data_IF_743339409178
#
_entry.id   IF_743339409178
#
_cell.length_a   1.000
_cell.length_b   1.000
_cell.length_c   1.000
_cell.angle_alpha   90.00
_cell.angle_beta   90.00
_cell.angle_gamma   90.00
#
_symmetry.space_group_name_H-M   'P 1'
#
loop_
_entity.id
_entity.type
_entity.pdbx_description
1 polymer ?
#
# COMPACT_ATOMS: atom_id res chain seq x y z
N UNK A 1 55.61 61.50 45.56
CA UNK A 1 56.43 62.27 44.36
C UNK A 1 57.45 61.85 43.80
N UNK A 2 58.18 62.50 42.43
CA UNK A 2 58.61 62.13 41.23
C UNK A 2 57.30 60.93 40.38
N UNK A 3 56.66 61.60 39.24
CA UNK A 3 56.89 62.21 38.04
C UNK A 3 58.11 61.20 37.32
N UNK A 4 57.49 61.27 35.71
CA UNK A 4 57.96 62.07 34.54
C UNK A 4 57.33 61.36 33.37
N UNK A 5 56.81 62.05 32.86
CA UNK A 5 56.80 61.91 30.97
C UNK A 5 56.31 60.75 30.20
N UNK A 6 55.00 61.32 29.87
CA UNK A 6 54.68 61.16 28.38
C UNK A 6 55.77 61.15 26.87
N UNK A 7 56.02 60.75 25.61
CA UNK A 7 54.50 60.75 24.81
C UNK A 7 55.38 59.77 23.64
N UNK A 8 54.23 59.02 22.69
CA UNK A 8 54.52 59.36 21.60
C UNK A 8 53.34 58.78 20.29
N UNK A 9 52.99 59.88 20.19
CA UNK A 9 51.65 59.32 19.07
C UNK A 9 52.04 59.39 17.67
N UNK A 10 51.70 58.26 17.14
CA UNK A 10 51.97 57.81 15.54
C UNK A 10 50.20 57.91 15.28
N UNK A 11 49.73 58.73 13.97
CA UNK A 11 48.75 58.54 13.34
C UNK A 11 50.19 59.00 12.01
N UNK A 12 50.18 58.17 10.79
CA UNK A 12 48.96 58.78 9.28
C UNK A 12 48.49 57.86 8.54
N UNK A 13 47.52 58.12 8.08
CA UNK A 13 46.78 58.53 6.44
C UNK A 13 46.70 56.94 5.79
N UNK A 14 45.00 56.93 5.64
CA UNK A 14 44.51 56.70 4.42
C UNK A 14 45.25 56.07 3.63
N UNK A 15 44.36 54.88 3.43
CA UNK A 15 44.26 54.25 1.73
C UNK A 15 42.69 53.88 1.42
N UNK A 16 42.41 55.05 0.64
CA UNK A 16 41.02 54.31 0.26
C UNK A 16 41.05 52.96 -0.71
N UNK A 17 40.60 52.16 -0.50
CA UNK A 17 40.44 50.99 -2.02
C UNK A 17 39.19 51.02 -2.11
N UNK A 18 38.49 51.02 -3.52
CA UNK A 18 37.44 50.81 -3.95
C UNK A 18 37.22 49.13 -4.05
N UNK A 19 36.06 48.86 -4.10
CA UNK A 19 35.39 47.59 -4.16
C UNK A 19 34.25 47.29 -4.19
N UNK A 20 33.48 48.23 -4.83
CA UNK A 20 32.04 48.31 -4.62
C UNK A 20 32.01 47.82 -6.13
N UNK A 21 32.56 46.82 -7.00
CA UNK A 21 32.03 46.24 -8.11
C UNK A 21 31.81 44.43 -8.51
N UNK A 22 32.48 43.85 -7.25
CA UNK A 22 32.32 42.28 -7.59
C UNK A 22 30.95 41.69 -6.86
N UNK A 23 30.36 42.71 -5.94
CA UNK A 23 28.80 41.78 -5.34
C UNK A 23 27.82 42.20 -6.07
N UNK A 24 27.39 42.36 -7.48
CA UNK A 24 26.57 42.64 -8.11
C UNK A 24 26.21 41.38 -9.33
N UNK A 25 27.52 40.62 -9.49
CA UNK A 25 27.58 39.70 -10.55
C UNK A 25 27.18 38.47 -9.68
N UNK A 26 26.96 37.96 -8.31
CA UNK A 26 26.97 36.84 -8.00
C UNK A 26 25.63 36.49 -7.94
N UNK A 27 24.27 36.94 -7.70
CA UNK A 27 22.91 37.26 -8.00
C UNK A 27 22.27 36.96 -8.65
N UNK A 28 22.94 36.43 -9.93
CA UNK A 28 21.84 36.61 -11.21
C UNK A 28 22.15 34.96 -11.67
N UNK A 29 22.62 34.22 -11.01
CA UNK A 29 23.53 32.80 -10.96
C UNK A 29 22.60 31.98 -10.21
N UNK A 30 22.10 32.26 -8.94
CA UNK A 30 21.27 31.49 -7.95
C UNK A 30 20.02 30.94 -8.68
N UNK A 31 19.36 32.24 -9.31
CA UNK A 31 17.85 31.82 -9.48
C UNK A 31 17.48 31.06 -10.56
N UNK A 32 18.66 30.75 -11.28
CA UNK A 32 18.35 29.79 -12.69
C UNK A 32 18.65 27.80 -12.38
N UNK A 33 18.88 27.62 -11.17
CA UNK A 33 19.30 26.28 -11.20
C UNK A 33 17.87 25.65 -10.04
N UNK A 34 17.56 26.68 -9.68
CA UNK A 34 16.27 26.20 -8.69
C UNK A 34 14.49 25.85 -9.58
N UNK A 35 14.99 26.26 -11.07
CA UNK A 35 14.27 26.14 -11.97
C UNK A 35 14.11 25.09 -13.36
N UNK A 36 14.53 23.91 -12.46
CA UNK A 36 14.88 22.55 -13.73
C UNK A 36 14.45 21.08 -13.06
N UNK A 37 14.08 21.39 -11.54
CA UNK A 37 13.63 20.20 -10.84
C UNK A 37 12.14 20.00 -10.77
N UNK A 38 11.21 20.89 -11.17
CA UNK A 38 9.65 20.84 -11.38
C UNK A 38 9.09 20.39 -12.94
N UNK A 39 9.51 19.11 -12.79
CA UNK A 39 9.05 17.61 -13.79
C UNK A 39 10.34 16.47 -13.73
N UNK A 40 9.57 15.58 -13.47
CA UNK A 40 8.39 14.75 -12.81
C UNK A 40 8.33 13.78 -11.69
N UNK A 41 7.49 14.25 -10.99
CA UNK A 41 6.87 13.09 -9.77
C UNK A 41 5.99 13.33 -10.49
N UNK A 42 6.09 12.07 -11.49
CA UNK A 42 4.74 11.09 -11.60
C UNK A 42 4.34 10.78 -10.23
N UNK A 43 3.16 11.49 -9.65
CA UNK A 43 2.39 10.35 -8.69
C UNK A 43 1.88 9.21 -9.27
N UNK A 44 2.36 8.47 -9.45
CA UNK A 44 1.97 6.63 -9.45
C UNK A 44 1.03 6.99 -8.79
N UNK A 45 -0.15 7.20 -8.96
CA UNK A 45 -1.72 6.88 -8.28
C UNK A 45 -2.09 5.49 -8.75
N UNK A 46 -1.17 4.59 -7.76
CA UNK A 46 -1.57 3.04 -7.78
C UNK A 46 -2.62 3.83 -6.41
N UNK A 47 -3.70 3.09 -6.62
CA UNK A 47 -5.05 3.25 -6.11
C UNK A 47 -4.64 2.31 -4.88
N UNK A 48 -4.72 2.44 -3.79
CA UNK A 48 -5.09 1.75 -2.60
C UNK A 48 -5.85 1.26 -2.02
N UNK A 49 -6.82 0.79 -3.41
CA UNK A 49 -8.14 0.04 -3.31
C UNK A 49 -7.62 -1.53 -2.42
N UNK A 50 -6.98 -1.55 -1.54
CA UNK A 50 -7.23 -2.64 -0.76
C UNK A 50 -7.46 -2.67 0.72
N UNK A 51 -8.15 -1.72 1.24
CA UNK A 51 -9.46 -1.79 1.79
C UNK A 51 -10.46 -3.16 1.87
N UNK A 52 -10.60 -3.95 1.99
CA UNK A 52 -11.30 -4.62 2.00
C UNK A 52 -11.65 -4.65 3.16
N UNK A 53 -13.12 -3.33 3.26
CA UNK A 53 -13.82 -3.19 4.28
C UNK A 53 -15.32 -4.19 4.65
N UNK A 54 -14.94 -5.35 5.38
CA UNK A 54 -15.65 -6.19 5.34
C UNK A 54 -15.84 -5.65 6.72
N UNK A 55 -17.49 -5.08 6.60
CA UNK A 55 -18.17 -4.34 7.67
C UNK A 55 -18.04 -3.45 8.34
N UNK A 56 -17.33 -2.39 7.59
CA UNK A 56 -16.73 -1.28 8.09
C UNK A 56 -15.55 -1.23 9.55
N UNK A 57 -14.64 -3.19 9.10
CA UNK A 57 -13.43 -3.23 9.83
C UNK A 57 -11.91 -2.92 8.90
N UNK A 58 -11.16 -2.08 9.29
CA UNK A 58 -10.31 -2.10 8.58
C UNK A 58 -9.06 -3.28 8.87
N UNK A 59 -8.97 -3.88 7.48
CA UNK A 59 -7.73 -4.96 7.68
C UNK A 59 -6.69 -5.23 6.23
N UNK A 60 -5.73 -5.00 6.69
CA UNK A 60 -4.80 -5.39 5.11
C UNK A 60 -4.65 -7.01 5.57
N UNK A 61 -4.29 -7.63 4.25
CA UNK A 61 -4.02 -8.86 3.96
C UNK A 61 -2.67 -8.69 3.05
N UNK A 62 -2.36 -10.27 3.59
CA UNK A 62 -1.04 -10.74 3.14
C UNK A 62 -1.60 -12.37 2.28
N UNK A 63 -1.62 -12.48 0.83
CA UNK A 63 -1.78 -11.98 -0.41
C UNK A 63 -2.78 -10.62 -0.33
N UNK A 64 -2.18 -9.31 -1.08
CA UNK A 64 -3.45 -8.55 -0.94
C UNK A 64 -4.85 -9.21 -1.63
N UNK A 65 -5.69 -8.24 -1.40
CA UNK A 65 -6.99 -8.71 -2.12
C UNK A 65 -6.52 -8.28 -3.60
N UNK A 66 -7.35 -9.40 -4.48
CA UNK A 66 -6.94 -9.27 -5.80
C UNK A 66 -5.86 -9.52 -6.23
N UNK A 67 -4.68 -9.80 -6.01
CA UNK A 67 -3.01 -10.03 -5.74
C UNK A 67 -2.95 -11.33 -7.06
N UNK A 68 -1.83 -10.93 -7.86
CA UNK A 68 -1.70 -11.55 -8.42
C UNK A 68 -0.06 -12.01 -8.54
N UNK A 69 0.30 -13.73 -8.28
CA UNK A 69 1.60 -13.46 -7.93
C UNK A 69 2.27 -14.47 -8.65
N UNK A 70 3.65 -14.53 -8.96
CA UNK A 70 4.70 -15.34 -8.85
C UNK A 70 4.71 -17.07 -9.28
N UNK A 71 4.15 -17.27 -7.71
CA UNK A 71 4.11 -18.54 -7.16
C UNK A 71 3.17 -18.31 -5.74
N UNK A 72 2.60 -19.64 -5.61
CA UNK A 72 2.34 -19.93 -4.59
C UNK A 72 2.97 -19.23 -3.48
N UNK A 73 1.69 -18.63 -2.54
CA UNK A 73 2.61 -17.78 -1.10
C UNK A 73 3.23 -19.46 -0.29
N UNK A 74 3.80 -19.40 1.13
CA UNK A 74 3.56 -20.21 1.81
C UNK A 74 2.73 -20.06 2.94
N UNK A 75 1.94 -18.84 3.11
CA UNK A 75 1.45 -18.59 4.58
C UNK A 75 0.08 -16.95 3.60
N UNK A 76 -0.61 -17.31 4.29
CA UNK A 76 -1.61 -16.40 4.90
C UNK A 76 -1.59 -15.32 5.85
N UNK A 77 -1.44 -13.90 5.80
CA UNK A 77 -1.94 -13.02 6.72
C UNK A 77 -2.90 -12.05 7.11
N UNK A 78 -3.74 -11.47 8.31
CA UNK A 78 -4.32 -10.39 8.06
C UNK A 78 -3.80 -9.85 9.45
N UNK A 79 -4.11 -8.21 9.01
CA UNK A 79 -3.70 -7.43 10.14
C UNK A 79 -4.53 -6.48 10.24
N UNK A 80 -5.37 -6.68 11.29
CA UNK A 80 -6.54 -5.69 12.09
C UNK A 80 -5.81 -4.08 12.94
N UNK A 81 -6.48 -3.20 12.53
CA UNK A 81 -6.42 -2.17 13.30
C UNK A 81 -6.74 -2.26 15.43
N UNK A 82 -6.88 -2.81 15.49
CA UNK A 82 -7.15 -3.55 16.75
C UNK A 82 -7.13 -4.81 17.08
N UNK A 83 -7.15 -4.79 18.31
CA UNK A 83 -7.35 -6.71 19.03
C UNK A 83 -8.77 -7.21 18.16
N UNK A 84 -8.47 -7.99 17.95
CA UNK A 84 -9.74 -9.18 17.43
C UNK A 84 -9.16 -10.49 18.06
N UNK A 85 -10.57 -11.37 17.54
CA UNK A 85 -10.38 -12.98 17.89
C UNK A 85 -10.79 -13.49 16.69
N UNK A 86 -9.78 -13.99 15.56
CA UNK A 86 -10.34 -15.11 14.97
C UNK A 86 -10.48 -16.24 15.13
N UNK A 87 -12.10 -16.39 14.64
CA UNK A 87 -12.95 -17.41 15.02
C UNK A 87 -12.79 -18.33 13.70
N UNK A 88 -12.63 -18.28 12.54
CA UNK A 88 -12.15 -18.24 11.49
C UNK A 88 -11.74 -18.13 10.17
N UNK A 89 -10.84 -19.07 9.58
CA UNK A 89 -9.85 -18.90 8.73
C UNK A 89 -9.95 -20.36 7.80
N UNK A 90 -10.57 -19.78 6.49
CA UNK A 90 -10.74 -21.01 5.52
C UNK A 90 -9.96 -20.40 4.29
N UNK A 91 -9.55 -21.54 3.57
CA UNK A 91 -9.13 -21.49 2.10
C UNK A 91 -10.57 -22.27 1.14
N UNK A 92 -10.15 -21.83 -0.11
CA UNK A 92 -10.82 -22.40 -1.13
C UNK A 92 -10.09 -21.97 -2.73
N UNK A 93 -10.18 -23.40 -3.50
CA UNK A 93 -10.18 -22.86 -4.24
C UNK A 93 -11.19 -22.43 -5.44
N UNK A 94 -11.18 -22.01 -6.59
CA UNK A 94 -11.83 -21.23 -7.60
C UNK A 94 -13.16 -21.88 -7.82
N UNK A 95 -13.41 -23.69 -7.52
CA UNK A 95 -14.18 -24.30 -7.65
C UNK A 95 -14.61 -24.50 -6.36
N UNK A 96 -14.77 -23.75 -5.51
CA UNK A 96 -15.22 -23.75 -3.75
C UNK A 96 -14.61 -25.11 -2.77
N UNK A 97 -13.89 -25.78 -3.72
CA UNK A 97 -13.53 -26.58 -2.64
C UNK A 97 -12.64 -26.67 -1.75
N UNK A 98 -12.64 -26.70 -0.79
CA UNK A 98 -12.29 -26.83 0.37
C UNK A 98 -10.38 -26.73 0.48
N UNK A 99 -9.43 -26.06 1.07
CA UNK A 99 -8.09 -26.71 0.85
C UNK A 99 -7.96 -26.68 2.41
N UNK A 100 -7.31 -27.61 2.66
CA UNK A 100 -7.05 -27.99 4.75
C UNK A 100 -5.33 -27.30 4.92
N UNK A 101 -5.88 -26.08 5.42
CA UNK A 101 -5.12 -25.50 6.04
C UNK A 101 -4.51 -25.49 7.44
N UNK A 102 -5.03 -26.64 8.39
CA UNK A 102 -5.04 -27.14 9.55
C UNK A 102 -5.21 -25.86 10.27
N UNK A 103 -6.42 -24.51 10.36
CA UNK A 103 -6.69 -23.94 11.05
C UNK A 103 -7.38 -24.55 11.97
N UNK A 104 -7.14 -24.31 13.61
CA UNK A 104 -7.70 -24.65 14.12
C UNK A 104 -8.05 -22.97 15.54
N UNK A 105 -9.41 -23.37 15.84
CA UNK A 105 -9.95 -21.92 16.41
C UNK A 105 -9.19 -21.84 17.73
N UNK A 106 -8.49 -21.39 18.34
CA UNK A 106 -7.65 -20.37 19.43
C UNK A 106 -8.35 -19.05 20.48
N UNK A 107 -8.21 -19.23 21.45
CA UNK A 107 -9.84 -18.08 22.09
C UNK A 107 -8.31 -16.79 22.47
N UNK A 108 -7.71 -16.63 21.49
CA UNK A 108 -6.88 -15.54 21.90
C UNK A 108 -7.20 -14.35 21.20
N UNK A 109 -6.75 -12.83 21.63
CA UNK A 109 -7.20 -11.84 20.65
C UNK A 109 -5.87 -11.69 20.17
N UNK A 110 -5.78 -10.60 19.13
CA UNK A 110 -4.12 -10.48 18.06
C UNK A 110 -5.03 -9.63 17.02
N UNK A 111 -4.29 -8.90 17.06
CA UNK A 111 -4.13 -7.34 15.56
C UNK A 111 -3.53 -8.51 14.41
N UNK A 112 -2.64 -9.35 14.28
CA UNK A 112 -1.85 -10.08 13.59
C UNK A 112 -2.21 -11.98 13.83
N UNK A 113 -2.70 -11.87 12.65
CA UNK A 113 -2.85 -13.69 12.11
C UNK A 113 -1.74 -13.85 10.48
N UNK A 114 -0.95 -15.29 11.15
CA UNK A 114 -0.47 -15.91 9.76
C UNK A 114 -0.85 -17.47 9.78
N UNK A 115 -1.27 -17.64 9.00
CA UNK A 115 -1.48 -19.01 8.70
C UNK A 115 -0.73 -19.66 7.68
N UNK A 116 0.04 -20.60 7.69
CA UNK A 116 1.08 -21.39 6.81
C UNK A 116 0.10 -22.30 6.54
N UNK A 117 0.30 -22.25 5.09
CA UNK A 117 -0.67 -23.26 4.05
C UNK A 117 -0.24 -24.36 3.37
N UNK A 118 -0.66 -25.46 3.14
CA UNK A 118 0.21 -26.27 2.37
C UNK A 118 0.35 -25.99 0.86
N UNK A 119 1.28 -26.70 -0.26
CA UNK A 119 1.48 -26.37 -1.26
C UNK A 119 0.45 -26.47 -2.15
N UNK A 120 -0.32 -25.70 -3.23
CA UNK A 120 -1.75 -25.32 -3.57
C UNK A 120 -1.08 -25.65 -4.97
N UNK A 121 -2.17 -26.95 -5.85
CA UNK A 121 -2.58 -26.78 -7.10
C UNK A 121 -3.02 -26.12 -7.72
N UNK A 122 -2.54 -25.64 -9.18
CA UNK A 122 -2.85 -24.48 -10.31
C UNK A 122 -4.43 -24.98 -10.23
N UNK A 123 -5.37 -23.13 -9.83
CA UNK A 123 -6.26 -22.99 -9.86
C UNK A 123 -6.80 -21.91 -10.32
N UNK A 124 -7.60 -20.89 -11.26
CA UNK A 124 -7.75 -19.81 -11.48
C UNK A 124 -7.31 -18.67 -10.14
N UNK A 125 -8.06 -18.65 -9.35
CA UNK A 125 -8.00 -18.16 -7.91
C UNK A 125 -8.14 -18.75 -6.76
N UNK A 126 -7.81 -18.54 -5.54
CA UNK A 126 -8.07 -18.71 -4.12
C UNK A 126 -8.95 -17.73 -3.77
N UNK A 127 -9.87 -18.71 -3.04
CA UNK A 127 -10.90 -17.31 -1.67
C UNK A 127 -9.77 -17.56 -0.11
N UNK A 128 -9.96 -16.42 0.67
CA UNK A 128 -9.32 -16.61 1.63
C UNK A 128 -10.58 -15.98 2.68
N UNK A 129 -11.38 -16.71 3.41
CA UNK A 129 -12.88 -16.45 4.08
C UNK A 129 -12.23 -16.52 5.43
N UNK A 130 -12.29 -15.37 6.37
CA UNK A 130 -12.53 -14.95 7.37
C UNK A 130 -13.42 -14.54 8.04
N UNK A 131 -13.56 -15.03 9.72
CA UNK A 131 -14.08 -14.20 10.72
C UNK A 131 -13.27 -13.39 11.68
N UNK A 132 -14.00 -12.45 12.47
CA UNK A 132 -13.49 -11.94 13.69
C UNK A 132 -14.60 -11.99 14.65
N UNK A 133 -14.50 -11.67 15.73
CA UNK A 133 -15.12 -10.76 17.21
C UNK A 133 -14.43 -9.84 17.36
N UNK A 134 -14.65 -8.80 17.74
CA UNK A 134 -14.12 -7.74 18.82
C UNK A 134 -14.49 -7.69 19.93
N UNK A 135 -14.32 -6.32 20.77
CA UNK A 135 -14.20 -6.89 22.48
C UNK A 135 -15.55 -6.93 23.02
N UNK A 136 -16.74 -6.43 21.76
CA UNK A 136 -17.64 -7.01 22.73
C UNK A 136 -18.76 -8.04 21.96
N UNK A 137 -17.67 -8.84 21.50
CA UNK A 137 -18.04 -9.99 20.64
C UNK A 137 -19.07 -10.02 19.38
N UNK A 138 -19.12 -8.58 18.94
CA UNK A 138 -19.80 -8.49 17.41
C UNK A 138 -18.87 -9.07 16.54
N UNK A 139 -19.41 -10.42 15.55
CA UNK A 139 -18.93 -10.83 14.61
C UNK A 139 -19.10 -10.16 13.55
N UNK A 140 -17.84 -10.08 12.71
CA UNK A 140 -17.39 -9.50 11.63
C UNK A 140 -17.21 -10.29 10.59
N UNK A 141 -17.38 -10.57 9.12
CA UNK A 141 -16.75 -11.64 8.33
C UNK A 141 -15.96 -10.72 6.84
N UNK A 142 -15.43 -11.02 6.63
CA UNK A 142 -14.67 -10.89 5.10
C UNK A 142 -14.21 -12.10 4.38
N UNK A 143 -13.61 -11.82 3.05
CA UNK A 143 -12.94 -12.82 1.98
C UNK A 143 -11.64 -11.49 1.79
N UNK A 144 -10.88 -12.08 1.07
CA UNK A 144 -9.66 -11.62 -0.09
C UNK A 144 -9.09 -13.40 -1.03
N UNK A 145 -8.80 -12.81 -2.26
CA UNK A 145 -8.72 -13.41 -3.36
C UNK A 145 -7.42 -13.25 -3.61
N UNK A 146 -6.48 -14.27 -4.24
CA UNK A 146 -5.46 -14.09 -4.62
C UNK A 146 -5.52 -15.20 -6.14
N UNK A 147 -4.25 -14.97 -7.15
CA UNK A 147 -4.25 -15.99 -7.80
C UNK A 147 -2.60 -16.33 -8.43
N UNK A 148 -2.11 -17.09 -8.97
CA UNK A 148 -0.45 -17.23 -9.25
C UNK A 148 -0.20 -18.24 -10.05
N UNK A 149 0.69 -17.53 -10.47
CA UNK A 149 1.33 -18.51 -11.78
C UNK A 149 1.82 -17.62 -13.09
N UNK A 150 2.54 -17.81 -13.94
CA UNK A 150 3.02 -16.99 -15.08
C UNK A 150 1.84 -16.97 -15.82
N UNK A 151 0.83 -16.98 -15.96
CA UNK A 151 -0.31 -17.36 -16.90
C UNK A 151 -1.78 -16.69 -16.17
N UNK A 152 -1.10 -15.97 -14.88
CA UNK A 152 -2.46 -16.03 -13.81
C UNK A 152 -3.19 -14.81 -14.04
N UNK A 153 -4.39 -14.42 -13.97
CA UNK A 153 -4.90 -13.12 -14.22
C UNK A 153 -5.59 -12.52 -12.97
N UNK A 154 -5.94 -11.77 -12.61
CA UNK A 154 -6.08 -10.96 -11.15
C UNK A 154 -7.71 -11.49 -11.21
N UNK A 155 -7.90 -12.36 -9.98
CA UNK A 155 -9.36 -12.61 -9.30
C UNK A 155 -10.54 -12.08 -9.56
N UNK A 156 -10.75 -10.84 -9.80
CA UNK A 156 -11.93 -10.05 -10.83
C UNK A 156 -11.51 -10.58 -11.39
N UNK A 157 -11.16 -10.93 -12.32
CA UNK A 157 -11.36 -11.53 -14.18
C UNK A 157 -12.30 -12.40 -14.37
N UNK A 158 -12.13 -13.28 -13.18
CA UNK A 158 -12.90 -14.55 -13.36
C UNK A 158 -14.07 -14.20 -12.47
N UNK A 159 -14.23 -13.57 -11.61
CA UNK A 159 -15.55 -13.07 -10.10
C UNK A 159 -16.97 -12.10 -11.64
N UNK A 160 -16.29 -10.92 -12.18
CA UNK A 160 -16.54 -10.40 -13.00
C UNK A 160 -17.61 -10.92 -14.27
N UNK A 161 -17.07 -11.61 -14.63
CA UNK A 161 -17.51 -13.41 -15.64
C UNK A 161 -18.79 -13.97 -15.08
N UNK A 162 -18.74 -14.20 -13.97
CA UNK A 162 -19.79 -15.02 -12.78
C UNK A 162 -20.65 -13.98 -13.08
N UNK A 163 -20.45 -13.18 -12.20
CA UNK A 163 -21.31 -11.74 -11.97
C UNK A 163 -22.34 -11.39 -13.17
N UNK A 164 -21.78 -11.11 -14.08
CA UNK A 164 -22.37 -10.89 -15.35
C UNK A 164 -22.16 -12.13 -16.14
N UNK A 165 -22.81 -12.98 -16.28
CA UNK A 165 -22.90 -14.14 -17.23
C UNK A 165 -23.52 -13.55 -18.66
N UNK A 166 -22.99 -13.34 -19.42
CA UNK A 166 -23.02 -12.67 -21.08
C UNK A 166 -24.83 -12.77 -21.18
N UNK A 167 -25.32 -11.90 -21.01
CA UNK A 167 -26.77 -11.68 -20.99
C UNK A 167 -26.89 -12.06 -22.59
N UNK A 168 -27.63 -13.48 -22.70
CA UNK A 168 -28.22 -14.33 -24.20
C UNK A 168 -29.40 -13.19 -24.15
N UNK A 169 -28.85 -12.06 -25.46
CA UNK A 169 -30.32 -11.24 -25.76
C UNK A 169 -31.39 -12.40 -26.23
N UNK A 170 -32.35 -12.56 -25.55
CA UNK A 170 -33.83 -13.69 -26.22
C UNK A 170 -33.66 -12.69 -27.64
N UNK A 171 -33.80 -13.24 -29.13
CA UNK A 171 -34.04 -12.80 -30.09
C UNK A 171 -35.46 -12.24 -29.88
N UNK A 172 -36.06 -11.51 -30.09
CA UNK A 172 -37.06 -10.89 -29.62
C UNK A 172 -37.77 -11.41 -31.25
N UNK A 173 -38.60 -12.10 -30.87
CA UNK A 173 -39.63 -12.93 -31.82
C UNK A 173 -40.87 -11.97 -32.46
N UNK A 174 -40.97 -10.81 -31.55
CA UNK A 174 -42.18 -10.22 -32.08
C UNK A 174 -42.21 -9.60 -33.26
N UNK A 175 -41.48 -9.29 -33.79
CA UNK A 175 -40.80 -8.72 -35.36
C UNK A 175 -40.96 -9.80 -36.75
N UNK A 176 -41.88 -10.80 -36.01
CA UNK A 176 -42.26 -12.11 -37.18
C UNK A 176 -43.64 -12.25 -37.34
N UNK A 177 -44.57 -11.25 -37.47
CA UNK A 177 -45.96 -10.89 -37.71
C UNK A 177 -46.54 -9.91 -38.57
#
# INVERSE_FOLDING_TARGET
MKTVMIPREFSPIFLRSQSTALTRRLLLISGLLLALCSGSAVMAQHEMHNMSSAGGLDVTTMPADNAVLGSAPDSVMLHFASEMQLVKLVLKDSTNKFVDIGFRYRPVTGMHYMQNIPELAAADYYTVEWAVLDGDGKLTKGNFHFSFGSDAKPPTFYLDKMEHPQHIMSPDYRLLQ
#
